data_IF_937512321809
#
_entry.id   IF_937512321809
#
_cell.length_a   1.000
_cell.length_b   1.000
_cell.length_c   1.000
_cell.angle_alpha   90.00
_cell.angle_beta   90.00
_cell.angle_gamma   90.00
#
_symmetry.space_group_name_H-M   'P 1'
#
loop_
_entity.id
_entity.type
_entity.pdbx_description
1 polymer ?
#
# COMPACT_ATOMS: atom_id res chain seq x y z
N UNK A 1 3.87 5.23 -1.89
CA UNK A 1 5.00 6.66 -1.37
C UNK A 1 4.10 7.84 -1.21
N UNK A 2 2.61 7.98 -2.08
CA UNK A 2 1.99 9.17 -1.22
C UNK A 2 1.44 8.87 -0.19
N UNK A 3 0.38 7.95 0.21
CA UNK A 3 -0.36 7.35 1.28
C UNK A 3 1.11 7.65 2.34
N UNK A 4 2.25 7.01 2.08
CA UNK A 4 3.19 7.22 3.39
C UNK A 4 3.60 8.92 3.47
N UNK A 5 3.68 9.61 2.71
CA UNK A 5 3.87 11.07 2.81
C UNK A 5 3.00 11.53 3.63
N UNK A 6 1.45 11.66 3.18
CA UNK A 6 0.21 11.80 3.72
C UNK A 6 0.11 11.18 5.08
N UNK A 7 0.38 10.29 5.96
CA UNK A 7 0.41 9.71 6.91
C UNK A 7 1.81 10.17 7.85
N UNK A 8 2.54 10.64 7.25
CA UNK A 8 4.25 11.26 8.10
C UNK A 8 3.70 12.47 8.02
N UNK A 9 3.14 13.33 7.39
CA UNK A 9 2.93 15.02 7.77
C UNK A 9 1.51 15.34 7.95
N UNK A 10 0.29 14.12 8.38
CA UNK A 10 -0.86 14.89 8.70
C UNK A 10 -1.77 13.27 9.04
N UNK A 11 -1.19 12.45 9.31
CA UNK A 11 -1.74 11.36 9.75
C UNK A 11 -1.66 10.79 11.41
N UNK A 12 -2.53 10.11 11.71
CA UNK A 12 -2.90 9.66 13.10
C UNK A 12 -1.17 9.53 14.18
N UNK A 13 -0.65 9.01 13.43
CA UNK A 13 0.80 8.78 14.17
C UNK A 13 1.29 9.27 15.56
N UNK A 14 0.65 10.20 15.87
CA UNK A 14 1.27 10.86 17.23
C UNK A 14 2.54 11.89 16.94
N UNK A 15 3.25 11.28 16.11
CA UNK A 15 4.23 12.29 15.43
C UNK A 15 3.95 13.42 14.16
N UNK A 16 3.97 14.45 13.88
CA UNK A 16 4.14 14.58 12.38
C UNK A 16 5.29 15.64 11.53
N UNK A 17 5.86 14.98 11.16
CA UNK A 17 6.90 15.60 10.32
C UNK A 17 6.52 16.72 9.61
N UNK A 18 7.66 17.55 8.92
CA UNK A 18 7.27 18.63 8.04
C UNK A 18 7.22 17.83 6.21
N UNK A 19 7.02 18.50 5.67
CA UNK A 19 6.39 18.28 4.28
C UNK A 19 8.06 17.97 3.60
N UNK A 20 8.83 19.10 3.59
CA UNK A 20 10.11 18.70 3.12
C UNK A 20 11.27 17.27 4.15
N UNK A 21 10.79 17.07 5.38
CA UNK A 21 11.45 16.01 6.02
C UNK A 21 10.90 14.83 5.44
N UNK A 22 9.53 14.58 5.14
CA UNK A 22 8.99 13.55 4.57
C UNK A 22 9.37 13.40 3.48
N UNK A 23 9.60 14.04 2.15
CA UNK A 23 10.12 14.12 1.13
C UNK A 23 11.73 13.41 0.96
N UNK A 24 12.47 14.38 1.86
CA UNK A 24 14.22 13.70 1.88
C UNK A 24 14.47 12.40 2.49
N UNK A 25 13.23 12.17 3.36
CA UNK A 25 13.98 10.66 4.17
C UNK A 25 13.04 9.88 2.69
N UNK A 26 11.71 9.59 1.80
CA UNK A 26 11.31 9.01 0.82
C UNK A 26 12.73 8.98 -0.72
N UNK A 27 12.73 10.34 -0.76
CA UNK A 27 14.25 10.26 -1.60
C UNK A 27 15.67 9.98 -1.29
N UNK A 28 15.99 10.04 -0.14
CA UNK A 28 17.57 9.82 0.28
C UNK A 28 17.40 8.67 0.94
N UNK A 29 16.55 7.93 1.76
CA UNK A 29 16.40 6.96 2.77
C UNK A 29 15.44 6.13 1.64
N UNK A 30 14.14 5.53 1.50
CA UNK A 30 13.44 4.61 1.33
C UNK A 30 13.53 4.52 -0.44
N UNK A 31 13.49 5.23 -1.24
CA UNK A 31 13.53 5.16 -3.19
C UNK A 31 14.99 4.04 -3.35
N UNK A 32 16.05 4.64 -2.78
CA UNK A 32 17.49 3.98 -3.34
C UNK A 32 17.80 2.54 -2.80
N UNK A 33 16.61 2.07 -1.72
CA UNK A 33 16.13 0.44 -1.37
C UNK A 33 15.62 0.01 -1.30
N UNK A 34 14.00 0.31 -3.32
CA UNK A 34 13.37 -0.26 -2.86
C UNK A 34 13.08 -0.12 -4.38
N UNK A 35 12.53 -1.06 -5.41
CA UNK A 35 11.20 -0.46 -6.28
C UNK A 35 10.17 -0.27 -6.02
N UNK A 36 10.01 0.53 -6.94
CA UNK A 36 8.38 1.31 -7.32
C UNK A 36 7.28 0.73 -7.93
N UNK A 37 6.46 -0.03 -7.88
CA UNK A 37 5.57 -0.77 -8.23
C UNK A 37 4.28 0.12 -8.95
N UNK A 38 4.38 0.57 -10.14
CA UNK A 38 3.35 1.60 -10.54
C UNK A 38 2.28 0.90 -10.78
N UNK A 39 0.66 1.13 -10.42
CA UNK A 39 -0.48 0.57 -11.37
C UNK A 39 -0.64 2.35 -12.53
N UNK A 40 -0.79 1.35 -13.51
CA UNK A 40 -1.72 2.42 -14.75
C UNK A 40 -3.25 2.79 -14.09
N UNK A 41 -3.90 3.28 -14.91
CA UNK A 41 -5.00 3.55 -14.87
C UNK A 41 -6.11 2.79 -14.90
N UNK A 42 -6.10 2.28 -16.11
CA UNK A 42 -6.32 0.81 -16.51
C UNK A 42 -6.45 -0.33 -15.43
N UNK A 43 -4.88 -0.45 -14.55
CA UNK A 43 -5.10 -1.40 -13.91
C UNK A 43 -5.50 -1.30 -12.77
N UNK A 44 -5.74 -0.04 -12.17
CA UNK A 44 -6.43 0.80 -11.19
C UNK A 44 -8.08 0.27 -11.32
N UNK A 45 -8.18 0.92 -12.54
CA UNK A 45 -9.81 0.15 -12.57
C UNK A 45 -10.46 -0.61 -13.08
N UNK A 46 -10.26 -1.61 -13.51
CA UNK A 46 -9.99 -3.12 -13.22
C UNK A 46 -10.02 -3.67 -11.64
N UNK A 47 -8.84 -3.30 -11.13
CA UNK A 47 -8.57 -3.57 -9.68
C UNK A 47 -9.94 -2.78 -8.88
N UNK A 48 -10.80 -1.99 -9.12
CA UNK A 48 -11.51 -1.36 -8.18
C UNK A 48 -12.87 -1.81 -9.20
N UNK A 49 -13.14 -2.09 -10.10
CA UNK A 49 -13.96 -3.30 -10.21
C UNK A 49 -14.64 -4.16 -9.59
N UNK A 50 -13.33 -5.12 -9.19
CA UNK A 50 -12.97 -6.14 -8.62
C UNK A 50 -13.08 -5.74 -7.14
N UNK A 51 -12.50 -5.08 -6.47
CA UNK A 51 -12.77 -4.54 -5.55
C UNK A 51 -14.25 -4.02 -5.07
N UNK A 52 -14.98 -3.76 -5.35
CA UNK A 52 -16.73 -3.02 -5.64
C UNK A 52 -17.00 -4.90 -5.12
N UNK A 53 -17.33 -5.98 -6.09
CA UNK A 53 -18.04 -6.65 -6.26
C UNK A 53 -17.59 -7.64 -4.94
N UNK A 54 -16.18 -7.27 -4.31
CA UNK A 54 -16.00 -8.05 -2.60
C UNK A 54 -16.33 -7.23 -1.39
N UNK A 55 -16.89 -6.05 -1.86
CA UNK A 55 -17.27 -5.17 -0.83
C UNK A 55 -16.36 -4.11 -0.62
N UNK A 56 -15.22 -3.93 -1.23
CA UNK A 56 -14.29 -3.46 -0.60
C UNK A 56 -14.38 -1.72 -0.70
N UNK A 57 -14.30 -0.94 0.17
CA UNK A 57 -14.62 0.71 -0.05
C UNK A 57 -14.09 0.80 1.11
N UNK A 58 -14.02 2.94 1.38
CA UNK A 58 -13.41 3.54 2.07
C UNK A 58 -11.90 3.30 1.90
N UNK A 59 -11.15 3.35 3.37
CA UNK A 59 -9.79 3.43 3.03
C UNK A 59 -9.29 1.97 3.09
N UNK A 60 -9.91 0.88 2.82
CA UNK A 60 -9.55 -0.29 2.64
C UNK A 60 -9.36 -0.79 1.24
N UNK A 61 -9.23 0.36 0.45
CA UNK A 61 -8.91 0.27 -1.36
C UNK A 61 -7.42 0.64 -0.95
N UNK A 62 -6.88 1.18 -0.50
CA UNK A 62 -5.80 1.52 -0.27
C UNK A 62 -4.95 0.10 -0.16
N UNK A 63 -5.02 -0.51 0.86
CA UNK A 63 -4.71 -1.95 1.57
C UNK A 63 -4.88 -2.68 0.33
N UNK A 64 -6.20 -2.81 -0.53
CA UNK A 64 -6.28 -3.60 -1.75
C UNK A 64 -5.37 -3.24 -2.93
N UNK A 65 -5.21 -1.95 -3.09
CA UNK A 65 -4.01 -1.58 -4.04
C UNK A 65 -2.59 -1.96 -3.90
N UNK A 66 -2.73 -2.07 -2.49
CA UNK A 66 -0.87 -2.72 -2.43
C UNK A 66 -1.20 -3.93 -2.69
N UNK A 67 -2.21 -4.94 -1.91
CA UNK A 67 -2.47 -5.88 -2.80
C UNK A 67 -2.14 -6.74 -4.60
N UNK A 68 -2.87 -5.72 -5.11
CA UNK A 68 -2.86 -5.55 -6.42
C UNK A 68 -1.31 -4.98 -7.25
N UNK A 69 -0.72 -4.10 -6.70
CA UNK A 69 0.59 -3.92 -6.51
C UNK A 69 1.84 -5.26 -6.37
N UNK A 70 1.51 -5.81 -5.37
CA UNK A 70 2.17 -7.17 -5.18
C UNK A 70 2.03 -8.21 -5.90
N UNK A 71 0.87 -8.64 -6.42
CA UNK A 71 0.44 -9.67 -7.40
C UNK A 71 1.21 -9.21 -9.22
N UNK A 72 1.07 -7.61 -9.73
CA UNK A 72 1.95 -7.33 -9.86
C UNK A 72 3.07 -7.47 -10.34
N UNK A 73 3.69 -7.17 -9.19
CA UNK A 73 5.53 -7.69 -8.92
C UNK A 73 6.14 -8.98 -8.49
N UNK A 74 4.87 -10.12 -8.92
CA UNK A 74 4.73 -11.78 -8.40
C UNK A 74 5.56 -11.80 -6.70
N UNK A 75 5.15 -10.71 -5.81
CA UNK A 75 5.74 -10.87 -4.75
C UNK A 75 4.95 -11.87 -3.93
N UNK A 76 5.67 -12.82 -3.22
CA UNK A 76 5.34 -13.77 -2.24
C UNK A 76 5.00 -13.38 -0.89
N UNK A 77 5.17 -12.10 -0.67
CA UNK A 77 4.91 -11.47 1.04
C UNK A 77 4.40 -10.04 0.93
N UNK A 78 3.56 -9.44 1.66
CA UNK A 78 3.49 -8.20 2.17
C UNK A 78 4.02 -8.38 3.35
N UNK A 79 4.47 -7.19 4.01
CA UNK A 79 4.82 -7.08 5.20
C UNK A 79 3.83 -5.73 5.92
N UNK A 80 3.36 -6.01 6.70
CA UNK A 80 2.09 -5.05 6.92
C UNK A 80 2.68 -5.02 9.01
N UNK A 81 1.83 -3.82 9.66
CA UNK A 81 1.87 -3.41 11.05
C UNK A 81 0.26 -3.80 10.76
N UNK A 82 -0.62 -3.99 10.00
CA UNK A 82 -2.33 -3.83 10.15
C UNK A 82 -2.39 -5.33 9.55
N UNK A 83 -2.27 -6.14 10.13
CA UNK A 83 -2.32 -7.71 9.92
C UNK A 83 -3.92 -7.90 9.42
N UNK A 84 -4.74 -7.62 10.26
CA UNK A 84 -6.50 -8.06 10.04
C UNK A 84 -6.68 -7.32 8.46
N UNK A 85 -6.44 -6.12 8.36
CA UNK A 85 -7.15 -5.89 7.28
C UNK A 85 -6.93 -6.21 6.17
N UNK A 86 -5.33 -6.77 5.97
CA UNK A 86 -4.85 -7.68 5.14
C UNK A 86 -5.61 -8.81 4.56
N UNK A 87 -5.44 -9.95 5.81
CA UNK A 87 -5.76 -10.88 5.96
C UNK A 87 -7.41 -11.11 5.53
N UNK A 88 -8.04 -10.34 5.82
CA UNK A 88 -9.81 -9.88 5.46
C UNK A 88 -9.44 -9.64 4.13
N UNK A 89 -8.47 -9.12 3.38
CA UNK A 89 -8.34 -8.66 1.96
C UNK A 89 -7.86 -10.12 1.18
N UNK A 90 -7.09 -11.09 1.53
CA UNK A 90 -6.22 -12.12 0.81
C UNK A 90 -7.59 -12.74 0.46
N UNK A 91 -7.18 -13.89 -0.91
CA UNK A 91 -7.79 -14.74 -1.47
C UNK A 91 -6.63 -15.89 -2.22
N UNK A 92 -7.32 -17.02 -2.06
CA UNK A 92 -6.59 -18.07 -3.06
C UNK A 92 -5.03 -17.86 -2.57
N UNK A 93 -4.25 -17.67 -4.04
CA UNK A 93 -3.37 -17.66 -4.01
C UNK A 93 -2.70 -16.33 -3.90
N UNK A 94 -2.81 -15.27 -3.35
CA UNK A 94 -2.80 -13.97 -2.80
C UNK A 94 -1.12 -13.86 -2.06
N UNK A 95 -0.66 -13.07 -2.09
CA UNK A 95 0.59 -12.90 -1.12
C UNK A 95 0.26 -12.97 0.53
N UNK A 96 1.51 -13.94 0.83
CA UNK A 96 1.52 -14.35 2.66
C UNK A 96 1.51 -12.88 3.25
N UNK A 97 0.63 -12.14 4.15
CA UNK A 97 0.75 -11.39 4.80
C UNK A 97 1.61 -11.47 6.75
N UNK A 98 2.84 -10.80 6.47
CA UNK A 98 3.82 -11.12 7.60
C UNK A 98 3.72 -10.21 8.30
N UNK A 99 4.21 -9.62 9.18
CA UNK A 99 5.38 -8.57 10.11
C UNK A 99 6.55 -8.24 9.63
N UNK A 100 6.93 -6.83 9.61
CA UNK A 100 8.54 -6.66 9.74
C UNK A 100 9.20 -7.23 10.65
#
# INVERSE_FOLDING_TARGET
>A
MLETFSTLTGGKLGVRVTADFAVRMLSDTVLPRVSVIELSSAEIIAALAIAQSRGVRGGCVYDYMHFIAAKKANASVIHTLNMDDFLHLRRGDDPEAQLP
#
